data_IF_713992618195
#
_entry.id   IF_713992618195
#
_cell.length_a   1.000
_cell.length_b   1.000
_cell.length_c   1.000
_cell.angle_alpha   90.00
_cell.angle_beta   90.00
_cell.angle_gamma   90.00
#
_symmetry.space_group_name_H-M   'P 1'
#
loop_
_entity.id
_entity.type
_entity.pdbx_description
1 polymer ?
#
# COMPACT_ATOMS: atom_id res chain seq x y z
N UNK A 1 9.91 -8.11 -7.33
CA UNK A 1 10.99 -7.01 -6.77
C UNK A 1 10.93 -7.25 -5.24
N UNK A 2 10.08 -7.10 -4.33
CA UNK A 2 10.44 -7.81 -2.85
C UNK A 2 9.78 -9.28 -2.49
N UNK A 3 10.52 -9.85 -1.89
CA UNK A 3 10.37 -11.53 -1.63
C UNK A 3 10.38 -11.22 0.29
N UNK A 4 9.57 -11.81 0.75
CA UNK A 4 9.85 -12.33 2.14
C UNK A 4 9.17 -13.74 2.37
N UNK A 5 10.30 -14.66 2.92
CA UNK A 5 10.26 -15.94 2.83
C UNK A 5 10.09 -16.41 4.47
N UNK A 6 9.48 -17.35 4.69
CA UNK A 6 9.04 -17.77 6.03
C UNK A 6 9.63 -16.76 7.39
N UNK A 7 9.26 -15.23 7.33
CA UNK A 7 8.99 -14.07 8.04
C UNK A 7 8.63 -14.27 9.46
N UNK A 8 9.29 -14.24 10.32
CA UNK A 8 8.92 -14.92 11.98
C UNK A 8 9.06 -13.38 12.44
N UNK A 9 8.31 -12.92 13.45
CA UNK A 9 8.69 -11.84 14.70
C UNK A 9 8.03 -12.39 15.79
N UNK A 10 8.90 -12.37 16.58
CA UNK A 10 8.32 -12.58 18.17
C UNK A 10 9.10 -11.72 19.25
N UNK A 11 8.11 -11.23 20.24
CA UNK A 11 8.68 -10.68 21.22
C UNK A 11 8.03 -11.14 22.79
N UNK A 12 9.35 -11.60 23.30
CA UNK A 12 9.77 -12.60 24.36
C UNK A 12 9.37 -13.97 24.15
N UNK A 13 7.86 -14.47 24.62
CA UNK A 13 7.33 -15.79 24.12
C UNK A 13 6.54 -15.66 22.92
N UNK A 14 5.73 -14.33 22.80
CA UNK A 14 4.61 -14.01 21.70
C UNK A 14 5.33 -14.15 20.57
N UNK A 15 4.63 -15.37 19.38
CA UNK A 15 4.74 -15.02 17.90
C UNK A 15 3.96 -13.68 17.81
N UNK A 16 4.17 -12.56 16.38
CA UNK A 16 3.38 -11.30 16.17
C UNK A 16 3.25 -11.98 14.55
N UNK A 17 4.28 -12.10 13.91
CA UNK A 17 4.44 -12.60 13.01
C UNK A 17 4.90 -14.19 12.95
N UNK A 18 3.96 -15.45 12.17
CA UNK A 18 4.47 -16.60 11.86
C UNK A 18 4.69 -17.50 10.60
N UNK A 19 5.74 -16.90 10.23
CA UNK A 19 6.06 -17.51 8.58
C UNK A 19 5.38 -17.30 7.39
N UNK A 20 5.73 -15.79 7.68
CA UNK A 20 4.96 -15.19 6.41
C UNK A 20 5.81 -15.54 5.00
N UNK A 21 5.03 -15.63 4.06
CA UNK A 21 5.73 -15.78 2.84
C UNK A 21 4.81 -14.86 1.54
N UNK A 22 5.47 -13.85 1.23
CA UNK A 22 4.90 -12.67 0.81
C UNK A 22 6.12 -12.67 -0.84
N UNK A 23 5.21 -12.14 -2.13
CA UNK A 23 6.18 -11.85 -2.94
C UNK A 23 5.50 -11.23 -4.08
N UNK A 24 6.76 -9.80 -3.79
CA UNK A 24 5.50 -8.64 -5.25
C UNK A 24 6.56 -8.19 -6.73
N UNK A 25 6.01 -8.02 -7.64
CA UNK A 25 6.64 -7.92 -8.77
C UNK A 25 7.06 -6.75 -8.81
N UNK A 26 8.18 -5.99 -9.83
CA UNK A 26 7.70 -4.72 -10.23
C UNK A 26 6.48 -4.75 -10.53
N UNK A 27 6.23 -3.26 -10.67
CA UNK A 27 4.60 -3.04 -11.12
C UNK A 27 3.71 -3.22 -10.41
N UNK A 28 3.97 -3.85 -9.74
CA UNK A 28 2.54 -4.75 -8.58
C UNK A 28 2.11 -4.04 -7.57
N UNK A 29 1.14 -3.91 -7.15
CA UNK A 29 0.17 -3.57 -6.26
C UNK A 29 -0.37 -4.39 -5.61
N UNK A 30 0.73 -5.12 -4.66
CA UNK A 30 -0.28 -6.13 -3.39
C UNK A 30 -0.46 -5.87 -2.25
N UNK A 31 -1.53 -5.83 -2.01
CA UNK A 31 -2.59 -5.49 -0.36
C UNK A 31 -2.61 -6.35 0.15
N UNK A 32 -2.46 -5.88 1.72
CA UNK A 32 -2.20 -6.57 3.05
C UNK A 32 -3.29 -6.04 3.34
N UNK A 33 -4.19 -6.99 3.71
CA UNK A 33 -5.45 -6.70 4.63
C UNK A 33 -5.77 -7.57 5.86
N UNK A 34 -6.62 -7.00 6.98
CA UNK A 34 -6.52 -8.25 8.11
C UNK A 34 -7.20 -7.27 9.11
N UNK A 35 -7.63 -8.01 10.32
CA UNK A 35 -8.32 -7.54 11.52
C UNK A 35 -7.45 -6.15 12.30
N UNK A 36 -7.79 -5.64 13.44
CA UNK A 36 -6.71 -5.05 13.80
C UNK A 36 -6.14 -5.96 15.00
N UNK A 37 -5.01 -5.88 14.97
CA UNK A 37 -3.89 -7.03 16.05
C UNK A 37 -3.60 -7.83 14.90
N UNK A 38 -3.95 -8.16 13.80
CA UNK A 38 -3.57 -9.11 13.37
C UNK A 38 -1.60 -9.44 12.99
N UNK A 39 -1.03 -8.67 13.26
CA UNK A 39 0.38 -7.76 13.24
C UNK A 39 0.84 -7.34 11.73
N UNK A 40 0.13 -6.08 10.71
CA UNK A 40 0.09 -5.51 9.73
C UNK A 40 1.10 -4.56 9.94
N UNK A 41 0.96 -3.78 11.19
CA UNK A 41 2.10 -2.97 11.42
C UNK A 41 3.47 -3.50 11.73
N UNK A 42 3.37 -4.49 12.77
CA UNK A 42 4.87 -5.29 12.67
C UNK A 42 5.30 -5.62 11.15
N UNK A 43 4.65 -6.12 10.30
CA UNK A 43 5.21 -6.65 9.19
C UNK A 43 5.67 -5.16 8.22
N UNK A 44 5.18 -4.19 8.21
CA UNK A 44 5.37 -2.73 7.58
C UNK A 44 6.54 -2.52 8.54
N UNK A 45 6.77 -2.88 9.53
CA UNK A 45 8.54 -2.47 10.41
C UNK A 45 9.71 -3.38 9.92
N UNK A 46 9.14 -4.67 9.64
CA UNK A 46 9.94 -5.35 9.47
C UNK A 46 10.62 -5.32 7.68
N UNK A 47 9.37 -5.02 6.84
CA UNK A 47 9.76 -4.75 5.72
C UNK A 47 10.75 -3.65 5.42
N UNK A 48 10.40 -2.52 6.23
CA UNK A 48 11.37 -1.04 6.59
C UNK A 48 12.18 -1.52 7.09
N UNK A 49 12.62 -2.60 8.07
CA UNK A 49 14.16 -2.95 8.77
C UNK A 49 14.56 -2.40 9.60
N UNK A 50 13.11 -1.42 10.64
CA UNK A 50 13.13 -0.70 11.31
C UNK A 50 13.12 -1.67 12.84
N UNK A 51 12.29 -3.31 12.33
CA UNK A 51 12.17 -4.14 13.31
C UNK A 51 13.06 -5.50 12.98
N UNK A 52 14.33 -5.88 13.14
CA UNK A 52 14.98 -6.98 12.77
C UNK A 52 13.56 -8.44 12.70
N UNK A 53 13.56 -9.02 11.87
CA UNK A 53 12.52 -10.47 12.04
C UNK A 53 13.53 -11.01 13.14
N UNK A 54 13.08 -11.86 13.53
CA UNK A 54 13.07 -13.15 14.40
C UNK A 54 14.10 -14.22 13.77
N UNK A 55 13.43 -15.09 12.80
CA UNK A 55 13.65 -15.75 11.76
C UNK A 55 13.24 -14.96 10.22
N UNK A 56 13.28 -16.04 9.22
CA UNK A 56 13.45 -15.77 7.74
C UNK A 56 13.92 -14.40 7.18
N UNK A 57 13.70 -14.48 5.46
CA UNK A 57 14.43 -13.38 4.93
C UNK A 57 13.50 -12.39 4.60
N UNK A 58 14.14 -10.81 3.97
CA UNK A 58 13.49 -10.20 2.98
C UNK A 58 14.43 -10.22 1.82
N UNK A 59 14.43 -10.35 0.86
CA UNK A 59 15.25 -9.63 0.00
C UNK A 59 14.41 -8.61 -0.97
N UNK A 60 14.72 -7.45 -1.38
CA UNK A 60 14.29 -6.31 -2.19
C UNK A 60 15.50 -5.93 -3.27
N UNK A 61 14.92 -6.68 -4.80
CA UNK A 61 15.44 -6.36 -5.98
C UNK A 61 16.83 -7.51 -5.51
N UNK A 62 16.29 -8.94 -5.02
CA UNK A 62 17.46 -9.60 -4.81
C UNK A 62 18.84 -9.71 -4.10
N UNK A 63 19.16 -8.83 -2.63
CA UNK A 63 19.57 -8.42 -2.10
C UNK A 63 18.96 -8.47 -0.77
N UNK A 64 19.58 -9.73 -0.02
CA UNK A 64 19.12 -10.28 1.32
C UNK A 64 19.57 -9.04 2.41
N UNK A 65 18.22 -8.25 2.62
CA UNK A 65 18.28 -7.37 4.08
C UNK A 65 18.29 -7.39 5.53
N UNK A 66 17.77 -8.84 5.28
CA UNK A 66 18.40 -9.53 6.73
C UNK A 66 19.28 -9.91 7.15
N UNK A 67 20.37 -9.75 6.56
CA UNK A 67 21.83 -10.69 6.78
C UNK A 67 22.94 -9.22 6.89
N UNK A 68 22.35 -7.61 6.51
CA UNK A 68 23.22 -6.75 6.02
C UNK A 68 23.31 -6.21 7.26
N UNK A 69 24.83 -5.84 7.24
CA UNK A 69 25.27 -5.27 8.82
C UNK A 69 24.83 -3.61 8.86
N UNK A 70 25.09 -2.77 9.70
CA UNK A 70 24.25 -1.86 9.93
C UNK A 70 24.39 -0.35 8.88
N UNK A 71 25.63 -0.45 8.62
CA UNK A 71 26.27 0.67 7.39
C UNK A 71 25.46 0.34 5.89
N UNK A 72 25.56 -1.12 5.85
CA UNK A 72 25.07 -1.54 4.17
C UNK A 72 23.49 -1.71 4.28
N UNK A 73 22.53 -1.72 5.53
CA UNK A 73 21.36 -1.64 5.85
C UNK A 73 20.93 -0.26 5.50
N UNK A 74 21.34 0.74 6.43
CA UNK A 74 21.44 2.05 5.83
C UNK A 74 21.41 2.25 4.73
N UNK A 75 21.99 1.96 4.04
CA UNK A 75 21.97 1.98 1.89
C UNK A 75 21.02 1.04 1.55
N UNK A 76 20.48 -0.10 2.05
CA UNK A 76 19.62 -0.96 1.19
C UNK A 76 18.35 -0.37 1.45
N UNK A 77 18.32 0.29 2.61
CA UNK A 77 17.04 1.12 3.34
C UNK A 77 16.11 2.17 2.02
N UNK A 78 17.53 2.15 0.98
CA UNK A 78 17.14 3.60 0.26
C UNK A 78 15.82 2.70 -1.27
N UNK A 79 16.18 1.59 -1.29
CA UNK A 79 15.23 1.15 -1.93
C UNK A 79 14.03 0.50 -1.98
N UNK A 80 13.75 1.43 -0.06
CA UNK A 80 12.00 1.22 0.31
C UNK A 80 11.80 2.80 0.60
N UNK A 81 10.68 2.68 -0.24
CA UNK A 81 10.17 3.99 0.33
C UNK A 81 8.88 3.55 1.18
N UNK A 82 8.48 4.79 2.05
CA UNK A 82 7.63 4.52 2.88
C UNK A 82 6.60 5.80 3.08
N UNK A 83 5.20 5.67 2.83
CA UNK A 83 4.52 6.95 3.06
C UNK A 83 3.15 5.95 4.16
N UNK A 84 3.36 6.77 5.17
CA UNK A 84 2.61 6.37 6.61
C UNK A 84 0.77 7.08 6.32
N UNK A 85 0.31 6.32 7.34
CA UNK A 85 -1.23 6.88 7.41
C UNK A 85 -1.16 8.28 7.56
N UNK A 86 -0.85 9.24 8.35
CA UNK A 86 -0.74 10.65 8.24
C UNK A 86 0.37 11.86 8.10
N UNK A 87 0.81 10.52 6.56
CA UNK A 87 1.77 11.03 5.80
C UNK A 87 3.31 11.53 6.60
N UNK A 88 3.01 11.57 8.05
CA UNK A 88 4.03 11.78 8.60
C UNK A 88 5.01 13.83 8.10
N UNK A 89 4.51 14.15 7.79
CA UNK A 89 5.09 15.25 7.19
C UNK A 89 5.77 16.35 8.45
N UNK A 90 7.08 16.84 8.32
CA UNK A 90 7.31 17.77 9.62
C UNK A 90 6.60 18.73 9.34
N UNK A 91 6.27 19.66 10.55
CA UNK A 91 5.46 20.71 10.42
C UNK A 91 6.26 21.75 10.34
N UNK A 92 7.29 22.15 10.55
CA UNK A 92 8.37 23.20 10.67
C UNK A 92 9.01 23.32 9.26
N UNK A 93 9.01 22.21 7.92
CA UNK A 93 8.90 22.09 7.14
C UNK A 93 8.19 22.81 6.06
N UNK A 94 8.93 23.20 4.84
CA UNK A 94 7.67 23.45 3.73
C UNK A 94 7.30 22.09 3.30
N UNK A 95 6.40 22.20 2.34
CA UNK A 95 6.01 20.35 0.85
C UNK A 95 7.24 20.35 0.00
N UNK A 96 8.21 21.14 -0.39
CA UNK A 96 9.29 20.93 -0.69
C UNK A 96 10.42 20.66 -0.06
N UNK A 97 10.76 20.97 1.30
CA UNK A 97 11.80 20.65 2.25
C UNK A 97 11.63 19.00 2.76
N UNK A 98 10.11 18.87 2.98
CA UNK A 98 9.84 17.49 3.11
C UNK A 98 10.00 16.88 2.21
N UNK A 99 9.47 16.59 1.16
CA UNK A 99 10.13 15.81 -0.45
C UNK A 99 11.61 15.66 -0.27
N UNK A 100 12.15 16.85 0.03
CA UNK A 100 14.18 16.69 -0.19
C UNK A 100 14.81 16.17 0.94
N UNK A 101 14.11 15.87 2.33
CA UNK A 101 14.52 15.55 3.17
C UNK A 101 15.52 13.92 3.71
N UNK A 102 15.24 13.06 2.34
CA UNK A 102 15.39 12.16 2.61
C UNK A 102 17.11 12.05 1.26
N UNK A 103 16.81 13.11 0.46
CA UNK A 103 18.29 13.55 -0.33
C UNK A 103 19.36 14.19 0.56
N UNK A 104 18.78 14.70 1.75
CA UNK A 104 20.11 15.60 2.48
C UNK A 104 21.28 14.70 2.93
N UNK A 105 21.35 13.27 3.17
CA UNK A 105 22.01 12.51 3.30
C UNK A 105 22.40 12.21 2.43
N UNK A 106 22.20 12.39 0.78
CA UNK A 106 22.95 12.06 -0.11
C UNK A 106 24.18 13.15 -0.23
N UNK A 107 24.91 12.56 -1.06
CA UNK A 107 26.14 13.47 -1.29
C UNK A 107 25.82 14.09 -3.01
N UNK A 108 24.50 14.61 -3.18
CA UNK A 108 24.47 15.04 -4.62
C UNK A 108 24.27 16.62 -4.85
N UNK A 109 24.42 17.19 -6.11
CA UNK A 109 24.37 18.80 -5.88
C UNK A 109 22.92 19.41 -5.44
N UNK A 110 23.09 20.44 -5.27
CA UNK A 110 21.59 21.19 -4.69
C UNK A 110 20.86 21.25 -6.14
N UNK A 111 21.50 21.25 -7.38
CA UNK A 111 20.87 21.48 -8.73
C UNK A 111 19.95 20.35 -9.04
N UNK A 112 20.67 18.98 -8.87
CA UNK A 112 19.87 17.77 -8.91
C UNK A 112 19.07 17.48 -8.12
N UNK A 113 19.17 17.41 -6.30
CA UNK A 113 18.13 18.05 -5.12
C UNK A 113 17.23 18.33 -5.54
N UNK A 114 17.36 19.81 -6.04
CA UNK A 114 16.54 20.42 -6.84
C UNK A 114 15.31 20.15 -7.78
N UNK A 115 15.81 19.59 -8.93
CA UNK A 115 15.48 18.95 -10.17
C UNK A 115 14.43 17.70 -9.63
N UNK A 116 15.05 16.85 -8.36
CA UNK A 116 14.23 16.02 -8.23
C UNK A 116 13.21 16.18 -7.37
N UNK A 117 13.28 17.12 -6.60
CA UNK A 117 11.77 17.72 -5.75
C UNK A 117 10.70 18.20 -6.54
N UNK A 118 11.01 19.07 -7.90
CA UNK A 118 10.47 19.77 -8.71
C UNK A 118 9.86 18.87 -9.43
N UNK A 119 10.33 17.90 -10.07
CA UNK A 119 10.07 16.61 -10.69
C UNK A 119 8.54 16.36 -10.27
N UNK A 120 9.13 15.64 -8.69
CA UNK A 120 8.17 14.72 -8.04
C UNK A 120 6.87 15.42 -7.17
N UNK A 121 6.90 17.20 -6.99
CA UNK A 121 6.24 17.79 -6.80
C UNK A 121 5.08 18.31 -7.80
N UNK A 122 5.60 18.23 -8.89
CA UNK A 122 4.59 17.94 -10.80
C UNK A 122 4.15 16.81 -10.66
N UNK A 123 4.70 15.75 -10.59
CA UNK A 123 4.32 14.78 -10.58
C UNK A 123 3.13 14.16 -9.87
N UNK A 124 3.21 14.99 -8.31
CA UNK A 124 1.91 14.73 -7.34
C UNK A 124 0.98 15.97 -7.96
N UNK A 125 0.97 17.29 -8.51
CA UNK A 125 0.05 18.24 -8.66
C UNK A 125 0.44 18.71 -7.84
N UNK A 126 1.69 18.98 -6.90
CA UNK A 126 1.55 20.09 -5.63
C UNK A 126 2.63 20.73 -5.93
N UNK A 127 3.52 21.07 -7.05
CA UNK A 127 4.62 21.85 -7.44
C UNK A 127 4.15 23.40 -7.08
N UNK A 128 2.69 23.97 -7.50
CA UNK A 128 2.38 25.83 -7.24
C UNK A 128 2.39 25.66 -5.41
N UNK A 129 2.23 24.28 -4.87
CA UNK A 129 2.24 24.84 -3.31
C UNK A 129 3.44 24.16 -2.29
N UNK A 130 4.76 24.34 -3.57
CA UNK A 130 6.22 23.57 -2.70
C UNK A 130 6.77 24.63 -1.53
N UNK A 131 6.13 25.60 -1.65
CA UNK A 131 6.26 26.59 -0.34
C UNK A 131 5.46 26.06 0.75
N UNK A 132 4.51 25.74 0.97
CA UNK A 132 3.49 25.88 2.14
C UNK A 132 3.96 25.11 2.73
N UNK A 133 3.27 25.25 4.45
CA UNK A 133 3.53 24.31 5.46
C UNK A 133 2.33 23.24 5.35
N UNK A 134 3.05 21.83 6.04
CA UNK A 134 1.67 20.90 6.33
C UNK A 134 0.37 21.66 7.17
N UNK A 135 0.49 22.51 7.72
CA UNK A 135 -0.90 23.62 8.21
C UNK A 135 -1.72 24.14 7.42
N UNK A 136 -1.48 24.08 6.30
CA UNK A 136 -1.81 25.01 5.10
C UNK A 136 -2.39 24.06 4.10
N UNK A 137 -2.54 22.72 4.34
CA UNK A 137 -2.42 21.98 3.19
C UNK A 137 -3.56 20.66 3.87
N UNK A 138 -4.59 20.68 2.66
CA UNK A 138 -5.39 19.47 3.10
C UNK A 138 -5.06 18.09 3.41
N UNK A 139 -5.69 17.19 4.00
CA UNK A 139 -5.29 15.56 4.42
C UNK A 139 -4.86 15.01 2.92
N UNK A 140 -5.39 15.34 1.67
CA UNK A 140 -5.17 14.54 0.63
C UNK A 140 -3.96 15.14 0.05
N UNK A 141 -3.45 16.87 0.10
CA UNK A 141 -2.61 17.31 -0.55
C UNK A 141 -1.38 16.66 0.46
N UNK A 142 -1.48 16.52 1.58
CA UNK A 142 0.13 16.23 2.81
C UNK A 142 0.10 15.01 1.91
N UNK A 143 -1.16 14.11 1.78
CA UNK A 143 -0.77 12.63 1.14
C UNK A 143 0.37 12.76 0.03
N UNK A 144 -0.42 13.65 -1.00
CA UNK A 144 0.68 13.63 -1.64
C UNK A 144 1.92 14.06 -1.17
N UNK A 145 2.64 14.58 -1.14
CA UNK A 145 3.76 15.25 -0.53
C UNK A 145 4.13 13.77 0.06
N UNK A 146 3.54 13.13 0.88
CA UNK A 146 3.60 11.92 1.41
C UNK A 146 4.56 10.80 0.33
N UNK A 147 3.63 10.74 -0.67
CA UNK A 147 4.17 10.25 -1.92
C UNK A 147 5.36 10.65 -2.35
N UNK A 148 5.10 11.61 -2.59
CA UNK A 148 6.67 12.16 -3.54
C UNK A 148 7.71 11.86 -2.54
N UNK A 149 7.88 12.10 -1.34
CA UNK A 149 8.53 11.63 -0.60
C UNK A 149 8.97 10.19 -0.11
N UNK A 150 7.99 9.81 -0.35
CA UNK A 150 8.56 8.15 -0.40
C UNK A 150 9.05 7.79 -1.81
N UNK A 151 8.72 8.24 -2.67
CA UNK A 151 9.66 8.37 -3.78
C UNK A 151 10.80 8.87 -4.53
N UNK A 152 11.34 10.40 -3.69
CA UNK A 152 12.38 10.82 -4.11
C UNK A 152 13.53 10.08 -4.17
N UNK A 153 13.74 9.06 -3.81
CA UNK A 153 14.81 7.87 -3.59
C UNK A 153 14.91 6.85 -4.83
N UNK A 154 14.06 7.24 -5.77
CA UNK A 154 13.94 6.17 -6.74
C UNK A 154 13.90 4.63 -6.12
N UNK A 155 12.89 4.60 -5.13
CA UNK A 155 12.85 3.28 -4.53
C UNK A 155 12.69 2.02 -5.65
N UNK A 156 12.96 0.55 -4.99
CA UNK A 156 12.08 -0.24 -5.98
C UNK A 156 10.72 -0.76 -4.90
N UNK A 157 10.89 -0.39 -3.88
CA UNK A 157 9.57 -0.85 -3.36
C UNK A 157 8.90 0.29 -2.48
N UNK A 158 7.79 0.56 -2.66
CA UNK A 158 6.86 1.57 -1.76
C UNK A 158 6.05 0.89 -1.24
N UNK A 159 6.58 0.94 0.17
CA UNK A 159 5.27 0.77 1.53
C UNK A 159 4.26 2.08 1.55
N UNK A 160 3.14 1.39 1.32
CA UNK A 160 2.01 2.60 2.17
C UNK A 160 1.27 1.93 2.79
N UNK A 161 1.48 2.24 4.07
CA UNK A 161 0.37 2.07 5.62
C UNK A 161 -0.77 2.64 5.93
N UNK A 162 -2.07 2.59 5.26
CA UNK A 162 -3.24 3.26 5.52
C UNK A 162 -2.96 4.64 4.69
N UNK A 163 -2.47 4.69 3.51
CA UNK A 163 -2.54 5.99 2.63
C UNK A 163 -3.39 6.84 2.78
N UNK A 164 -5.13 6.28 2.58
CA UNK A 164 -6.06 7.14 2.50
C UNK A 164 -7.07 7.23 3.50
N UNK A 165 -6.89 6.87 4.73
CA UNK A 165 -7.31 6.50 6.09
C UNK A 165 -7.84 7.60 6.37
N UNK A 166 -9.05 8.13 6.53
CA UNK A 166 -9.22 9.70 7.12
C UNK A 166 -9.62 10.14 6.24
N UNK A 167 -9.79 10.02 4.34
CA UNK A 167 -9.76 11.46 3.25
C UNK A 167 -10.95 10.82 3.05
N UNK A 168 -11.45 11.66 3.07
CA UNK A 168 -13.31 10.96 1.85
C UNK A 168 -12.26 10.52 0.59
N UNK A 169 -14.09 10.20 0.46
CA UNK A 169 -14.43 9.16 -0.92
C UNK A 169 -13.71 9.37 -2.01
N UNK A 170 -13.75 10.69 -2.64
CA UNK A 170 -13.41 11.64 -3.69
C UNK A 170 -12.15 11.68 -4.07
N UNK A 171 -11.81 12.35 -2.92
CA UNK A 171 -9.87 12.60 -2.48
C UNK A 171 -9.11 11.25 -2.66
N UNK A 172 -10.13 10.18 -1.75
CA UNK A 172 -9.39 8.29 -1.75
C UNK A 172 -9.04 7.83 -3.21
N UNK A 173 -10.37 8.25 -3.77
CA UNK A 173 -9.81 7.87 -5.22
C UNK A 173 -8.77 8.38 -6.13
N UNK A 174 -8.71 9.66 -5.94
CA UNK A 174 -7.71 10.75 -6.56
C UNK A 174 -6.29 10.36 -5.72
N UNK A 175 -5.99 9.96 -4.95
CA UNK A 175 -4.96 9.36 -4.35
C UNK A 175 -4.42 7.86 -4.63
N UNK A 176 -5.11 7.21 -4.97
CA UNK A 176 -5.39 5.79 -5.31
C UNK A 176 -4.90 5.61 -6.98
N UNK A 177 -5.36 6.51 -7.42
CA UNK A 177 -5.29 7.09 -9.01
C UNK A 177 -3.61 7.29 -9.15
N UNK A 178 -3.38 8.67 -8.48
CA UNK A 178 -1.97 8.34 -8.64
C UNK A 178 -0.65 7.53 -7.78
N UNK A 179 -1.51 6.50 -6.94
CA UNK A 179 -0.45 6.01 -6.63
C UNK A 179 -0.24 4.24 -7.71
N UNK A 180 -1.47 4.39 -8.61
CA UNK A 180 -1.16 3.48 -9.44
C UNK A 180 0.01 3.99 -10.50
N UNK A 181 -1.01 5.66 -10.85
CA UNK A 181 0.03 6.39 -12.44
C UNK A 181 1.44 5.92 -11.82
N UNK A 182 1.97 6.29 -10.85
CA UNK A 182 3.53 6.48 -10.25
C UNK A 182 3.71 5.37 -10.38
N UNK A 183 2.85 3.57 -9.77
CA UNK A 183 3.63 2.54 -10.03
C UNK A 183 3.77 2.44 -11.59
N UNK A 184 3.10 2.83 -12.50
CA UNK A 184 3.44 1.89 -13.33
C UNK A 184 4.38 2.98 -14.15
N UNK A 185 4.30 4.13 -14.04
CA UNK A 185 5.36 5.18 -14.42
C UNK A 185 6.93 4.86 -13.66
N UNK A 186 7.20 4.50 -12.87
CA UNK A 186 8.03 4.12 -11.87
C UNK A 186 8.22 3.06 -12.24
N UNK A 187 7.83 1.86 -12.38
CA UNK A 187 8.22 0.40 -12.09
C UNK A 187 8.21 0.01 -11.11
N UNK A 188 7.35 0.46 -10.15
CA UNK A 188 8.12 0.30 -8.47
C UNK A 188 7.14 -0.31 -8.03
N UNK A 189 6.93 -1.53 -7.29
CA UNK A 189 6.56 -2.73 -6.21
C UNK A 189 5.53 -1.79 -5.48
N UNK A 190 4.59 -2.11 -4.91
CA UNK A 190 3.48 -1.23 -4.00
C UNK A 190 3.33 -2.16 -3.03
N UNK A 191 3.82 -2.51 -1.50
CA UNK A 191 3.07 -3.09 -0.66
C UNK A 191 2.23 -2.12 -0.06
N UNK A 192 0.77 -2.47 -0.27
CA UNK A 192 -0.80 -1.58 0.49
C UNK A 192 -0.80 -2.41 1.88
N UNK A 193 -0.89 -1.48 2.77
CA UNK A 193 -1.67 -1.94 4.20
C UNK A 193 -2.80 -1.03 4.13
N UNK A 194 -3.79 -1.67 4.43
CA UNK A 194 -5.32 -1.44 4.38
C UNK A 194 -6.44 -2.32 5.03
N UNK A 195 -7.54 -1.73 5.54
CA UNK A 195 -8.39 -2.49 5.99
C UNK A 195 -9.85 -2.25 5.24
N UNK A 196 -9.24 -1.29 4.04
CA UNK A 196 -10.73 -0.52 2.72
C UNK A 196 -10.37 -1.61 1.94
N UNK A 197 -11.82 -2.48 1.84
CA UNK A 197 -11.85 -3.27 0.81
C UNK A 197 -12.52 -2.46 -1.22
N UNK A 198 -12.96 -1.23 -0.14
CA UNK A 198 -13.08 -0.85 -1.40
C UNK A 198 -11.34 -0.37 -2.26
N UNK A 199 -10.46 0.14 -1.39
CA UNK A 199 -8.79 0.77 -1.58
C UNK A 199 -8.73 -0.96 -2.15
N UNK A 200 -8.64 -2.00 -1.89
CA UNK A 200 -8.32 -3.30 -2.51
C UNK A 200 -8.32 -3.39 -3.68
N UNK A 201 -10.00 -3.36 -3.83
CA UNK A 201 -10.51 -3.84 -5.13
C UNK A 201 -10.49 -2.37 -6.22
N UNK A 202 -9.85 -1.26 -5.92
CA UNK A 202 -9.76 -0.07 -7.18
C UNK A 202 -8.56 -0.10 -7.89
N UNK A 203 -7.39 -1.00 -6.72
CA UNK A 203 -5.66 -0.72 -6.99
C UNK A 203 -5.46 -1.94 -6.97
N UNK A 204 -5.34 -2.72 -6.29
CA UNK A 204 -4.73 -3.75 -6.35
C UNK A 204 -4.55 -5.14 -7.15
N UNK A 205 -3.52 -5.23 -7.40
CA UNK A 205 -3.67 -6.56 -8.12
C UNK A 205 -3.44 -7.61 -7.37
N UNK A 206 -2.62 -8.14 -6.54
CA UNK A 206 -2.69 -9.25 -5.43
C UNK A 206 -3.60 -8.88 -4.16
N UNK A 207 -4.00 -9.77 -3.49
CA UNK A 207 -4.23 -9.47 -2.03
C UNK A 207 -3.65 -10.49 -1.30
N UNK A 208 -3.26 -10.44 0.23
CA UNK A 208 -2.83 -11.08 0.98
C UNK A 208 -3.50 -10.86 2.09
N UNK A 209 -4.62 -11.91 2.86
CA UNK A 209 -5.51 -11.93 4.17
C UNK A 209 -4.17 -12.39 5.42
N UNK A 210 -3.84 -11.22 6.37
CA UNK A 210 -2.98 -11.57 7.71
C UNK A 210 -3.77 -11.72 8.72
N UNK A 211 -4.06 -12.92 9.65
CA UNK A 211 -5.13 -12.81 11.06
C UNK A 211 -3.83 -13.48 11.64
N UNK A 212 -3.72 -13.21 12.85
CA UNK A 212 -2.99 -13.71 14.11
C UNK A 212 -1.85 -14.36 13.44
N UNK A 213 -0.81 -13.13 12.70
CA UNK A 213 0.08 -13.11 12.08
C UNK A 213 0.72 -14.02 11.11
N UNK A 214 -0.17 -14.75 10.73
CA UNK A 214 -0.13 -15.89 9.71
C UNK A 214 -1.15 -14.87 8.65
N UNK A 215 -0.56 -15.56 6.81
CA UNK A 215 -1.13 -15.32 5.69
C UNK A 215 -2.26 -16.45 5.66
N UNK A 216 -3.35 -15.89 5.46
CA UNK A 216 -4.47 -17.06 5.88
C UNK A 216 -4.97 -17.36 4.33
N UNK A 217 -5.19 -16.52 3.22
CA UNK A 217 -5.71 -16.46 2.17
C UNK A 217 -4.70 -15.82 1.28
N UNK A 218 -4.68 -15.54 -0.12
CA UNK A 218 -3.77 -14.73 -1.03
C UNK A 218 -3.98 -15.63 -2.36
N UNK A 219 -3.74 -14.41 -3.47
CA UNK A 219 -3.72 -14.13 -4.54
C UNK A 219 -3.68 -13.60 -5.63
N UNK A 220 -4.49 -13.49 -6.98
CA UNK A 220 -4.97 -11.93 -7.80
C UNK A 220 -6.55 -11.91 -7.24
N UNK A 221 -6.28 -10.40 -7.29
CA UNK A 221 -7.46 -10.02 -6.20
C UNK A 221 -8.74 -10.82 -7.34
N UNK A 222 -8.75 -10.80 -8.74
CA UNK A 222 -10.23 -11.33 -9.44
C UNK A 222 -10.17 -12.68 -9.59
N UNK A 223 -8.79 -13.39 -9.26
CA UNK A 223 -9.03 -15.32 -8.92
C UNK A 223 -9.69 -15.47 -7.37
N UNK A 224 -9.52 -14.12 -6.40
CA UNK A 224 -9.87 -14.54 -5.10
C UNK A 224 -11.61 -14.23 -4.80
N UNK A 225 -11.84 -12.98 -6.18
CA UNK A 225 -13.09 -12.61 -5.95
C UNK A 225 -14.44 -13.69 -6.80
N UNK A 226 -13.69 -14.90 -7.74
CA UNK A 226 -14.47 -15.68 -8.35
C UNK A 226 -14.19 -17.11 -7.88
N UNK A 227 -13.05 -17.41 -7.25
CA UNK A 227 -12.71 -19.02 -6.63
C UNK A 227 -13.30 -19.21 -5.79
N UNK A 228 -13.77 -18.71 -4.88
CA UNK A 228 -13.61 -18.86 -3.23
C UNK A 228 -14.95 -18.59 -2.20
N UNK A 229 -15.64 -19.21 -1.68
CA UNK A 229 -16.40 -18.48 -0.86
C UNK A 229 -15.83 -18.15 0.34
N UNK A 230 -14.79 -17.39 0.91
CA UNK A 230 -14.19 -17.29 1.29
C UNK A 230 -14.55 -15.92 2.16
N UNK A 231 -14.10 -15.83 3.86
CA UNK A 231 -14.40 -14.37 3.75
C UNK A 231 -13.70 -13.05 3.12
N UNK A 232 -12.56 -13.63 2.75
CA UNK A 232 -11.97 -12.68 1.95
C UNK A 232 -12.71 -12.40 0.74
N UNK A 233 -13.52 -13.35 -0.01
CA UNK A 233 -13.85 -13.60 -1.36
C UNK A 233 -15.22 -12.52 -0.95
N UNK A 234 -15.72 -13.21 0.47
CA UNK A 234 -16.85 -12.03 0.30
C UNK A 234 -16.87 -10.79 0.47
N UNK A 235 -15.70 -10.12 1.54
CA UNK A 235 -15.22 -9.07 1.45
C UNK A 235 -14.73 -7.99 0.53
N UNK A 236 -14.64 -8.54 -0.59
CA UNK A 236 -14.09 -8.16 -1.89
C UNK A 236 -15.18 -7.84 -2.62
N UNK A 237 -16.11 -8.30 -2.31
CA UNK A 237 -17.77 -8.40 -3.65
C UNK A 237 -18.12 -6.85 -2.66
N UNK A 238 -18.65 -5.73 -3.91
CA UNK A 238 -19.36 -4.66 -3.98
C UNK A 238 -20.52 -4.98 -2.95
N UNK A 239 -19.98 -4.06 -1.62
CA UNK A 239 -21.51 -4.06 -0.74
C UNK A 239 -22.61 -3.41 -2.09
N UNK A 240 -23.93 -3.63 -2.31
CA UNK A 240 -24.45 -3.17 -3.07
C UNK A 240 -25.15 -1.88 -1.85
N UNK A 241 -25.12 -0.31 -2.48
CA UNK A 241 -25.73 1.07 -1.69
C UNK A 241 -27.08 0.84 -1.25
N UNK A 242 -26.71 0.94 0.32
CA UNK A 242 -27.87 1.76 0.89
C UNK A 242 -29.14 0.21 1.60
N UNK A 243 -28.81 -0.70 1.08
CA UNK A 243 -30.02 -1.66 2.00
C UNK A 243 -29.53 -2.87 3.04
N UNK A 244 -29.86 -2.40 4.10
CA UNK A 244 -30.17 -3.45 5.34
C UNK A 244 -31.03 -4.63 4.48
N UNK A 245 -30.45 -5.75 4.09
CA UNK A 245 -30.89 -7.23 3.24
C UNK A 245 -31.57 -8.11 4.75
N UNK A 246 -32.69 -7.42 5.46
CA UNK A 246 -32.96 -8.63 6.90
C UNK A 246 -34.47 -8.92 6.42
N UNK A 247 -34.78 -8.45 5.43
CA UNK A 247 -36.34 -9.11 5.23
C UNK A 247 -35.96 -10.34 4.25
N UNK A 248 -37.36 -11.06 5.09
CA UNK A 248 -37.24 -13.13 4.40
C UNK A 248 -37.62 -12.76 3.35
N UNK A 249 -36.65 -12.91 1.95
CA UNK A 249 -36.71 -13.08 0.76
C UNK A 249 -35.99 -12.09 -0.35
N UNK A 250 -34.86 -11.63 0.21
CA UNK A 250 -33.79 -11.10 -0.54
C UNK A 250 -33.06 -12.12 -1.10
N UNK A 251 -32.84 -12.81 -2.26
CA UNK A 251 -31.72 -13.55 -3.10
C UNK A 251 -30.40 -12.88 -3.17
N UNK A 252 -29.37 -13.21 -3.53
CA UNK A 252 -27.82 -12.25 -3.55
C UNK A 252 -27.33 -13.26 -4.43
N UNK A 253 -27.80 -12.67 -6.18
CA UNK A 253 -27.35 -13.22 -7.11
C UNK A 253 -26.01 -13.14 -7.57
N UNK A 254 -25.01 -14.21 -7.48
CA UNK A 254 -23.60 -14.00 -7.79
C UNK A 254 -23.48 -14.51 -9.66
N UNK A 255 -22.76 -13.15 -10.03
CA UNK A 255 -22.83 -13.71 -11.62
C UNK A 255 -21.36 -13.07 -12.33
N UNK A 256 -20.48 -14.06 -13.46
CA UNK A 256 -19.52 -13.45 -13.85
C UNK A 256 -19.85 -12.60 -15.04
N UNK A 257 -19.42 -10.85 -15.59
CA UNK A 257 -20.51 -10.27 -16.18
C UNK A 257 -20.06 -10.80 -18.01
N UNK A 258 -18.85 -11.49 -18.28
CA UNK A 258 -19.26 -12.48 -19.99
C UNK A 258 -20.48 -13.12 -20.10
N UNK A 259 -21.09 -13.43 -18.75
CA UNK A 259 -22.14 -14.74 -19.07
C UNK A 259 -23.52 -14.25 -18.97
N UNK A 260 -23.72 -13.21 -18.63
CA UNK A 260 -25.11 -12.53 -18.34
C UNK A 260 -25.49 -11.60 -19.27
N UNK A 261 -26.69 -11.46 -20.64
CA UNK A 261 -27.45 -11.40 -21.46
C UNK A 261 -27.98 -9.71 -20.64
N UNK A 262 -27.82 -8.79 -21.54
CA UNK A 262 -28.34 -7.75 -20.95
C UNK A 262 -29.57 -8.06 -21.00
N UNK A 263 -30.49 -8.37 -20.89
CA UNK A 263 -32.17 -8.82 -20.98
C UNK A 263 -32.09 -9.42 -19.94
N UNK A 264 -31.28 -10.25 -19.11
CA UNK A 264 -31.69 -10.92 -17.77
C UNK A 264 -31.95 -10.20 -16.88
N UNK A 265 -32.12 -9.04 -16.35
CA UNK A 265 -32.72 -8.56 -15.42
C UNK A 265 -34.09 -8.00 -15.61
N UNK A 266 -34.88 -8.31 -16.94
CA UNK A 266 -35.84 -8.08 -17.59
C UNK A 266 -36.73 -9.32 -17.75
N UNK A 267 -36.03 -10.60 -17.33
CA UNK A 267 -36.70 -11.45 -17.14
C UNK A 267 -37.21 -12.26 -16.06
N UNK A 268 -35.84 -11.59 -15.36
CA UNK A 268 -36.38 -12.09 -13.35
C UNK A 268 -37.41 -11.37 -13.31
N UNK A 269 -38.02 -10.37 -13.62
CA UNK A 269 -39.10 -9.34 -12.85
C UNK A 269 -40.34 -9.83 -13.66
N UNK A 270 -40.67 -11.37 -13.73
CA UNK A 270 -41.84 -11.66 -14.17
C UNK A 270 -41.84 -13.12 -13.41
#
# INVERSE_FOLDING_TARGET
MIEIDALTKQYGSHAVLDGIDLSVAAGEIAAIVGPSGAGKSTLARCINLLEQPTRGTIRVAGENLTELGRSDLRRARRAIGTVFQSAGLLSRLTAADNVALPLRYLDIPDQERHRRVHSLLDRVGMLHRASYYPSQLSGGQRQRIGLARGLVLEPKVLLADEPTSGLDPQTTASILELLAGLRDELNVAVVLITHEMDVVRSVADTVAQLDHGRIIESGPVAEVVRGSDSPLSRALLPTPPGRSLTAAGVWQLRYDRADVPETWLTSVSR
#
